data_IF_367062022996
#
_entry.id   IF_367062022996
#
_cell.length_a   1.000
_cell.length_b   1.000
_cell.length_c   1.000
_cell.angle_alpha   90.00
_cell.angle_beta   90.00
_cell.angle_gamma   90.00
#
_symmetry.space_group_name_H-M   'P 1'
#
loop_
_entity.id
_entity.type
_entity.pdbx_description
1 polymer ?
#
# COMPACT_ATOMS: atom_id res chain seq x y z
N UNK A 1 14.46 -26.44 -2.78
CA UNK A 1 14.54 -24.72 -2.86
C UNK A 1 13.52 -23.77 -2.96
N UNK A 2 13.00 -23.32 -2.17
CA UNK A 2 11.37 -22.37 -2.77
C UNK A 2 11.99 -21.48 -3.20
N UNK A 3 11.85 -21.34 -4.48
CA UNK A 3 11.93 -19.34 -5.04
C UNK A 3 10.79 -18.82 -4.49
N UNK A 4 11.80 -17.79 -3.57
CA UNK A 4 10.79 -16.91 -2.88
C UNK A 4 10.36 -15.89 -3.98
N UNK A 5 8.72 -16.09 -4.13
CA UNK A 5 8.01 -15.43 -4.96
C UNK A 5 7.93 -13.95 -4.51
N UNK A 6 8.74 -13.33 -5.45
CA UNK A 6 9.10 -11.67 -4.91
C UNK A 6 7.59 -10.53 -4.47
N UNK A 7 6.92 -11.54 -5.22
CA UNK A 7 5.58 -10.33 -4.82
C UNK A 7 4.71 -11.17 -3.00
N UNK A 8 4.94 -11.95 -2.86
CA UNK A 8 4.82 -12.39 -1.33
C UNK A 8 5.24 -10.84 -0.50
N UNK A 9 6.27 -10.01 -0.41
CA UNK A 9 6.22 -9.01 0.21
C UNK A 9 5.27 -8.05 0.03
N UNK A 10 5.07 -7.53 -0.81
CA UNK A 10 3.74 -6.37 -1.04
C UNK A 10 2.31 -7.02 -0.76
N UNK A 11 1.84 -8.39 -0.76
CA UNK A 11 0.64 -8.91 -1.12
C UNK A 11 0.45 -8.77 0.45
N UNK A 12 1.73 -8.80 1.31
CA UNK A 12 1.82 -9.13 2.91
C UNK A 12 1.35 -7.89 3.48
N UNK A 13 2.08 -6.62 3.15
CA UNK A 13 1.62 -5.51 3.16
C UNK A 13 0.66 -5.22 3.03
N UNK A 14 0.02 -5.02 2.59
CA UNK A 14 -1.48 -4.62 1.35
C UNK A 14 -2.21 -5.63 2.32
N UNK A 15 -2.20 -6.83 3.19
CA UNK A 15 -2.92 -7.95 3.55
C UNK A 15 -3.06 -7.02 4.70
N UNK A 16 -1.62 -6.54 5.97
CA UNK A 16 -1.50 -6.25 7.23
C UNK A 16 -2.05 -5.24 7.07
N UNK A 17 -2.57 -4.09 5.92
CA UNK A 17 -2.61 -2.65 5.91
C UNK A 17 -4.26 -2.83 6.29
N UNK A 18 -4.62 -4.16 4.92
CA UNK A 18 -6.43 -4.10 5.37
C UNK A 18 -6.74 -4.65 6.60
N UNK A 19 -6.00 -5.33 7.25
CA UNK A 19 -6.54 -6.24 8.68
C UNK A 19 -6.30 -5.01 9.49
N UNK A 20 -5.52 -4.17 9.67
CA UNK A 20 -5.44 -2.29 10.28
C UNK A 20 -6.59 -1.94 10.15
N UNK A 21 -6.57 -1.40 8.92
CA UNK A 21 -7.42 -0.97 8.16
C UNK A 21 -8.52 -1.10 7.22
N UNK A 22 -9.68 -1.79 7.92
CA UNK A 22 -10.97 -1.43 7.85
C UNK A 22 -11.72 -2.21 6.28
N UNK A 23 -12.05 -3.54 6.06
CA UNK A 23 -13.28 -3.90 5.79
C UNK A 23 -13.51 -4.46 7.18
N UNK A 24 -14.82 -4.01 7.24
CA UNK A 24 -15.95 -4.88 7.87
C UNK A 24 -17.37 -5.16 6.96
N UNK A 25 -17.32 -6.54 6.80
CA UNK A 25 -18.32 -6.88 5.67
C UNK A 25 -19.71 -6.73 6.10
N UNK A 26 -20.42 -6.09 5.29
CA UNK A 26 -22.07 -5.52 5.75
C UNK A 26 -22.00 -4.49 5.44
N UNK A 27 -20.81 -3.12 5.60
CA UNK A 27 -21.04 -1.97 6.10
C UNK A 27 -20.67 -1.04 4.81
N UNK A 28 -21.85 -1.67 3.41
CA UNK A 28 -21.49 -0.87 2.07
C UNK A 28 -22.51 0.54 2.22
N UNK A 29 -22.73 0.76 3.33
CA UNK A 29 -23.31 2.17 3.51
C UNK A 29 -22.96 3.53 4.53
N UNK A 30 -22.25 3.44 4.77
CA UNK A 30 -21.36 4.24 5.61
C UNK A 30 -20.40 5.13 5.04
N UNK A 31 -20.26 6.76 5.74
CA UNK A 31 -19.62 7.94 4.82
C UNK A 31 -18.24 7.20 4.56
N UNK A 32 -17.87 7.53 3.09
CA UNK A 32 -16.67 7.52 3.04
C UNK A 32 -15.23 8.22 3.59
N UNK A 33 -14.43 7.69 4.10
CA UNK A 33 -13.68 7.85 4.89
C UNK A 33 -11.96 7.95 4.18
N UNK A 34 -12.02 9.10 3.45
CA UNK A 34 -10.90 9.13 2.77
C UNK A 34 -9.62 8.65 3.03
N UNK A 35 -8.97 8.68 4.53
CA UNK A 35 -7.71 7.92 5.11
C UNK A 35 -7.60 6.58 4.82
N UNK A 36 -9.16 6.06 4.78
CA UNK A 36 -9.51 4.45 4.83
C UNK A 36 -9.46 3.99 3.53
N UNK A 37 -9.91 4.53 2.73
CA UNK A 37 -10.27 4.08 0.95
C UNK A 37 -9.79 4.21 0.53
N UNK A 38 -8.45 5.39 0.44
CA UNK A 38 -7.18 5.78 -0.36
C UNK A 38 -6.21 5.73 0.39
N UNK A 39 -5.98 5.60 1.98
CA UNK A 39 -4.92 5.51 2.40
C UNK A 39 -3.50 4.66 1.50
N UNK A 40 -3.85 3.42 0.85
CA UNK A 40 -3.35 2.37 0.14
C UNK A 40 -2.33 3.23 -1.05
N UNK A 41 -3.45 4.02 -1.77
CA UNK A 41 -3.20 4.71 -3.07
C UNK A 41 -1.84 5.77 -2.94
N UNK A 42 -2.24 6.85 -1.31
CA UNK A 42 -1.61 7.58 -1.06
C UNK A 42 0.17 6.74 -0.47
N UNK A 43 0.22 5.98 0.36
CA UNK A 43 1.23 5.01 0.52
C UNK A 43 1.71 4.95 -0.60
N UNK A 44 1.21 4.42 -1.83
CA UNK A 44 2.09 3.79 -3.10
C UNK A 44 2.71 5.29 -3.80
N UNK A 45 2.06 6.17 -4.16
CA UNK A 45 2.20 7.09 -4.26
C UNK A 45 3.43 8.31 -3.40
N UNK A 46 3.63 8.00 -2.31
CA UNK A 46 4.54 8.67 -1.66
C UNK A 46 5.75 7.55 -1.94
N UNK A 47 5.63 6.43 -2.11
CA UNK A 47 6.55 5.70 -2.16
C UNK A 47 7.55 5.60 -3.68
N UNK A 48 6.27 5.88 -4.45
CA UNK A 48 6.62 6.26 -5.80
C UNK A 48 7.43 7.34 -5.76
N UNK A 49 7.37 8.05 -5.35
CA UNK A 49 7.80 9.55 -5.34
C UNK A 49 9.34 9.40 -4.60
N UNK A 50 8.99 8.87 -3.60
CA UNK A 50 10.35 8.76 -3.01
C UNK A 50 11.49 8.06 -3.60
N UNK A 51 11.25 7.11 -4.40
CA UNK A 51 12.20 6.37 -5.56
C UNK A 51 12.53 7.34 -6.44
N UNK A 52 11.46 7.66 -6.89
CA UNK A 52 11.89 9.00 -7.67
C UNK A 52 12.91 9.77 -7.35
N UNK A 53 12.65 10.40 -6.36
CA UNK A 53 13.58 11.84 -5.72
C UNK A 53 15.05 10.49 -5.91
N UNK A 54 14.92 9.35 -5.17
CA UNK A 54 16.34 8.77 -4.73
C UNK A 54 16.98 8.19 -6.39
N UNK A 55 16.22 8.40 -7.13
CA UNK A 55 16.80 7.48 -8.65
C UNK A 55 17.12 9.10 -9.43
N UNK A 56 16.94 9.64 -9.11
CA UNK A 56 17.46 11.24 -9.83
C UNK A 56 18.84 11.55 -8.90
N UNK A 57 18.76 11.67 -7.14
CA UNK A 57 19.83 11.90 -6.88
C UNK A 57 20.94 11.26 -6.58
N UNK A 58 20.56 9.94 -7.49
CA UNK A 58 21.84 9.08 -7.18
C UNK A 58 22.51 9.07 -8.67
N UNK A 59 21.59 9.22 -9.68
CA UNK A 59 22.10 9.55 -10.97
C UNK A 59 23.11 10.53 -11.33
N UNK A 60 23.73 10.97 -10.24
CA UNK A 60 24.61 12.08 -10.18
C UNK A 60 26.10 11.97 -10.48
#
# INVERSE_FOLDING_TARGET
>A
MSVGNPFRWPERVADWFEMRGVYVPGEDNRVVNPWRDWGWLIVVWLAGLAVFVLFFALAV
#
